data_IF_808440947302
#
_entry.id   IF_808440947302
#
_cell.length_a   1.000
_cell.length_b   1.000
_cell.length_c   1.000
_cell.angle_alpha   90.00
_cell.angle_beta   90.00
_cell.angle_gamma   90.00
#
_symmetry.space_group_name_H-M   'P 1'
#
loop_
_entity.id
_entity.type
_entity.pdbx_description
1 polymer ?
#
# COMPACT_ATOMS: atom_id res chain seq x y z
N UNK A 1 -16.43 -4.42 0.24
CA UNK A 1 -16.13 -4.37 -1.04
C UNK A 1 -15.67 -4.77 -1.50
N UNK A 2 -15.16 -5.67 -3.17
CA UNK A 2 -14.16 -6.04 -4.07
C UNK A 2 -13.73 -4.42 -4.64
N UNK A 3 -12.76 -4.20 -4.39
CA UNK A 3 -12.03 -2.84 -5.00
C UNK A 3 -11.91 -4.00 -6.41
N UNK A 4 -12.55 -2.95 -7.41
CA UNK A 4 -11.90 -3.43 -9.03
C UNK A 4 -10.47 -3.06 -8.41
N UNK A 5 -10.05 -3.90 -9.57
CA UNK A 5 -8.45 -4.01 -9.69
C UNK A 5 -8.18 -2.95 -10.35
N UNK A 6 -6.69 -2.44 -9.69
CA UNK A 6 -6.45 -0.90 -10.66
C UNK A 6 -6.21 -1.15 -12.07
N UNK A 7 -5.31 -0.49 -12.69
CA UNK A 7 -4.69 -1.05 -14.22
C UNK A 7 -3.35 -2.02 -14.00
N UNK A 8 -3.49 -3.02 -14.79
CA UNK A 8 -2.57 -4.22 -14.50
C UNK A 8 -1.54 -3.93 -15.92
N UNK A 9 -0.35 -3.49 -15.32
CA UNK A 9 0.77 -3.66 -16.37
C UNK A 9 1.49 -4.94 -16.43
N UNK A 10 0.97 -6.06 -15.77
CA UNK A 10 1.51 -7.57 -15.90
C UNK A 10 0.55 -8.20 -16.37
N UNK A 11 1.15 -9.14 -17.25
CA UNK A 11 0.13 -10.25 -18.06
C UNK A 11 -0.22 -11.24 -16.40
N UNK A 12 -1.42 -12.23 -17.20
CA UNK A 12 -1.99 -13.08 -16.29
C UNK A 12 -0.28 -13.81 -16.44
N UNK A 13 -0.02 -14.38 -17.18
CA UNK A 13 0.87 -15.50 -17.26
C UNK A 13 2.25 -15.20 -16.17
N UNK A 14 2.81 -13.47 -16.24
CA UNK A 14 3.82 -12.96 -15.29
C UNK A 14 2.66 -13.06 -13.61
N UNK A 15 1.57 -12.76 -13.44
CA UNK A 15 1.49 -12.84 -12.25
C UNK A 15 1.35 -14.69 -11.77
N UNK A 16 0.92 -15.33 -12.68
CA UNK A 16 0.89 -16.96 -12.36
C UNK A 16 2.34 -17.69 -12.27
N UNK A 17 3.23 -16.91 -12.64
CA UNK A 17 4.71 -17.69 -12.78
C UNK A 17 5.10 -17.12 -11.17
N UNK A 18 4.45 -15.49 -10.75
CA UNK A 18 4.91 -15.34 -9.15
C UNK A 18 4.07 -15.94 -8.63
N UNK A 19 2.98 -16.49 -8.74
CA UNK A 19 1.63 -17.59 -7.65
C UNK A 19 2.65 -18.74 -7.49
N UNK A 20 2.92 -19.40 -8.78
CA UNK A 20 3.52 -20.88 -9.20
C UNK A 20 5.11 -20.51 -8.45
N UNK A 21 6.11 -19.54 -8.49
CA UNK A 21 7.03 -19.55 -7.20
C UNK A 21 7.28 -19.07 -6.10
N UNK A 22 5.49 -19.13 -5.35
CA UNK A 22 5.50 -19.21 -4.46
C UNK A 22 5.25 -17.78 -3.49
N UNK A 23 5.32 -16.64 -4.50
CA UNK A 23 4.96 -15.41 -4.10
C UNK A 23 3.22 -15.37 -3.28
N UNK A 24 3.04 -14.71 -2.57
CA UNK A 24 1.51 -14.27 -1.89
C UNK A 24 1.30 -13.05 -2.73
N UNK A 25 0.05 -12.85 -2.22
CA UNK A 25 -1.43 -11.75 -3.18
C UNK A 25 -0.65 -10.47 -2.55
N UNK A 26 0.51 -10.23 -1.48
CA UNK A 26 0.69 -8.87 -1.26
C UNK A 26 1.89 -8.61 -2.01
N UNK A 27 2.78 -9.67 -2.57
CA UNK A 27 3.79 -9.24 -3.02
C UNK A 27 3.99 -9.58 -4.34
N UNK A 28 2.83 -9.93 -4.91
CA UNK A 28 2.17 -9.90 -6.30
C UNK A 28 1.71 -8.23 -6.62
N UNK A 29 0.58 -7.89 -5.81
CA UNK A 29 0.47 -6.84 -6.02
C UNK A 29 1.60 -5.49 -5.43
N UNK A 30 2.52 -5.66 -4.71
CA UNK A 30 3.49 -5.03 -5.00
C UNK A 30 4.66 -5.18 -6.34
N UNK A 31 4.57 -6.15 -7.25
CA UNK A 31 5.16 -6.21 -8.37
C UNK A 31 4.54 -5.85 -9.26
N UNK A 32 3.16 -5.59 -9.58
CA UNK A 32 2.05 -4.76 -10.25
C UNK A 32 2.35 -3.23 -9.71
N UNK A 33 2.63 -3.01 -8.83
CA UNK A 33 3.29 -1.56 -8.40
C UNK A 33 4.35 -1.20 -9.39
N UNK A 34 5.77 -2.27 -8.91
CA UNK A 34 6.67 -1.46 -9.76
C UNK A 34 6.49 -1.82 -11.06
N UNK A 35 5.23 -2.68 -11.87
CA UNK A 35 5.29 -2.44 -13.29
C UNK A 35 5.31 -0.67 -13.60
N UNK A 36 4.02 -0.89 -12.92
CA UNK A 36 3.42 0.79 -13.07
C UNK A 36 4.13 1.57 -12.97
N UNK A 37 5.11 1.19 -12.21
CA UNK A 37 6.10 2.78 -12.01
C UNK A 37 7.20 2.48 -13.27
N UNK A 38 7.30 1.11 -13.70
CA UNK A 38 8.54 1.12 -15.05
C UNK A 38 7.48 1.56 -16.63
N UNK A 39 6.33 1.62 -16.14
CA UNK A 39 5.53 2.44 -17.07
C UNK A 39 5.60 3.73 -16.85
N UNK A 40 5.66 4.47 -16.08
CA UNK A 40 6.11 5.76 -15.55
C UNK A 40 4.44 6.33 -15.18
N UNK A 41 3.10 5.16 -14.84
CA UNK A 41 2.05 5.65 -13.96
C UNK A 41 1.59 5.16 -12.90
N UNK A 42 2.05 6.53 -12.40
CA UNK A 42 2.33 6.94 -10.83
C UNK A 42 0.77 6.42 -10.05
N UNK A 43 -0.48 6.36 -11.03
CA UNK A 43 -1.34 6.58 -10.02
C UNK A 43 -1.57 5.30 -10.23
N UNK A 44 -1.55 4.33 -10.94
CA UNK A 44 -1.92 2.53 -10.86
C UNK A 44 -0.47 2.60 -9.84
N UNK A 45 0.53 2.70 -9.97
CA UNK A 45 1.63 2.50 -8.29
C UNK A 45 1.26 2.79 -7.66
N UNK A 46 0.27 3.92 -7.15
CA UNK A 46 -0.21 3.97 -5.80
C UNK A 46 -1.89 3.34 -5.49
N UNK A 47 -2.42 2.88 -6.41
CA UNK A 47 -3.48 1.94 -6.38
C UNK A 47 -3.07 0.98 -6.21
N UNK A 48 -2.18 -0.49 -6.90
CA UNK A 48 -1.48 -1.18 -6.34
C UNK A 48 -1.33 -1.55 -4.83
N UNK A 49 -0.41 -0.67 -4.26
CA UNK A 49 0.22 -0.45 -3.48
C UNK A 49 -1.02 -0.13 -2.07
N UNK A 50 -1.88 0.49 -2.49
CA UNK A 50 -3.33 0.48 -1.40
C UNK A 50 -3.72 -0.60 -1.27
N UNK A 51 -3.66 -1.69 -2.19
CA UNK A 51 -4.44 -3.11 -2.06
C UNK A 51 -3.15 -3.56 -1.22
N UNK A 52 -2.51 -3.37 -0.65
CA UNK A 52 -0.97 -4.37 0.40
C UNK A 52 -1.26 -4.14 1.40
N UNK A 53 -1.52 -5.12 2.63
CA UNK A 53 -1.52 -5.04 3.81
C UNK A 53 -0.18 -4.21 4.08
N UNK A 54 0.13 -3.26 4.26
CA UNK A 54 1.35 -2.72 4.69
C UNK A 54 1.64 -2.34 6.30
N UNK A 55 3.18 -2.42 6.38
CA UNK A 55 3.23 -2.78 7.95
C UNK A 55 3.14 -1.48 8.43
N UNK A 56 2.28 -1.32 9.80
CA UNK A 56 2.40 -0.01 10.30
C UNK A 56 2.72 1.10 10.46
N UNK A 57 4.52 0.92 10.44
CA UNK A 57 5.53 1.55 9.98
C UNK A 57 5.23 2.02 8.42
N UNK A 58 5.16 1.47 7.66
CA UNK A 58 5.23 1.83 6.25
C UNK A 58 4.17 3.33 6.50
N UNK A 59 2.93 2.84 6.59
CA UNK A 59 1.86 3.34 6.69
C UNK A 59 2.05 4.96 7.60
N UNK A 60 2.51 4.81 8.57
CA UNK A 60 3.46 5.71 9.21
C UNK A 60 4.09 7.13 8.38
N UNK A 61 4.85 6.58 7.70
CA UNK A 61 5.80 6.67 7.02
C UNK A 61 5.20 7.57 5.83
N UNK A 62 4.24 6.48 5.11
CA UNK A 62 3.36 7.72 3.85
C UNK A 62 2.69 8.66 4.53
N UNK A 63 1.68 8.92 6.01
CA UNK A 63 1.24 9.44 6.24
C UNK A 63 2.08 10.66 6.29
N UNK A 64 3.42 10.95 6.82
CA UNK A 64 4.22 12.24 7.20
C UNK A 64 4.72 12.42 6.27
N UNK A 65 4.54 11.79 4.91
CA UNK A 65 5.25 12.61 3.29
C UNK A 65 4.08 12.82 2.89
N UNK A 66 2.52 11.99 2.61
CA UNK A 66 1.52 12.44 1.80
C UNK A 66 0.46 13.03 2.81
N UNK A 67 0.27 13.31 4.13
CA UNK A 67 -0.65 13.62 5.06
C UNK A 67 -1.77 12.35 4.55
N UNK A 68 -2.52 12.24 5.96
CA UNK A 68 -3.90 11.02 5.94
C UNK A 68 -4.89 11.56 5.12
N UNK A 69 -4.78 12.79 4.34
CA UNK A 69 -6.01 12.22 3.47
C UNK A 69 -5.78 11.62 2.27
N UNK A 70 -4.16 11.61 1.81
CA UNK A 70 -4.00 11.08 0.89
C UNK A 70 -4.38 9.26 1.02
N UNK A 71 -4.06 8.89 2.08
CA UNK A 71 -4.10 7.54 2.94
C UNK A 71 -5.79 6.84 2.50
N UNK A 72 -6.12 8.27 2.84
CA UNK A 72 -8.04 7.52 2.82
C UNK A 72 -8.80 8.19 1.36
N UNK A 73 -8.40 8.70 0.66
CA UNK A 73 -8.34 9.18 -0.91
C UNK A 73 -7.72 7.65 -1.89
N UNK A 74 -6.93 7.28 -1.16
CA UNK A 74 -6.26 5.89 -2.02
C UNK A 74 -6.85 4.72 -1.66
N UNK A 75 -7.25 4.89 -0.19
CA UNK A 75 -7.78 3.96 0.59
C UNK A 75 -7.23 2.77 0.72
N UNK A 76 -5.80 2.98 1.63
CA UNK A 76 -4.76 1.76 1.97
C UNK A 76 -5.36 1.49 2.88
N UNK A 77 -5.30 -0.01 3.45
CA UNK A 77 -5.62 -0.67 4.62
C UNK A 77 -4.92 -0.61 5.81
N UNK A 78 -5.63 -0.12 6.36
CA UNK A 78 -5.02 0.63 7.59
C UNK A 78 -5.06 -0.44 8.78
N UNK A 79 -4.90 -1.48 8.53
CA UNK A 79 -5.47 -2.51 9.99
C UNK A 79 -4.25 -2.75 10.93
N UNK A 80 -2.87 -2.61 10.13
CA UNK A 80 -2.18 -2.56 10.91
C UNK A 80 -1.56 -1.59 11.69
N UNK A 81 -1.66 -0.50 11.36
CA UNK A 81 -1.46 0.87 11.94
C UNK A 81 -2.43 1.38 13.07
N UNK A 82 -4.03 1.03 12.72
CA UNK A 82 -4.96 0.93 13.42
C UNK A 82 -4.23 0.35 14.86
N UNK A 83 -3.86 -1.10 14.87
CA UNK A 83 -3.68 -2.04 15.60
C UNK A 83 -2.63 -1.19 16.76
N UNK A 84 -1.47 -1.17 15.92
CA UNK A 84 -0.34 -0.69 16.93
C UNK A 84 0.06 1.01 17.14
N UNK A 85 -1.08 1.82 16.24
CA UNK A 85 -0.93 3.25 16.71
C UNK A 85 -2.60 3.64 17.35
N UNK A 86 -3.60 2.79 17.31
CA UNK A 86 -4.96 3.16 17.77
C UNK A 86 -5.87 3.37 16.48
N UNK A 87 -7.05 3.41 16.40
CA UNK A 87 -7.67 3.31 15.10
C UNK A 87 -7.55 5.46 14.72
N UNK A 88 -7.20 6.24 15.43
CA UNK A 88 -7.17 7.48 15.34
C UNK A 88 -5.89 8.01 14.80
N UNK A 89 -5.36 7.05 14.23
CA UNK A 89 -3.70 7.15 14.29
C UNK A 89 -3.59 8.44 12.87
N UNK A 90 -4.42 8.38 12.13
CA UNK A 90 -4.63 9.39 11.00
C UNK A 90 -4.69 10.80 11.37
N UNK A 91 -5.28 10.77 12.79
CA UNK A 91 -5.71 12.28 13.25
C UNK A 91 -4.85 12.81 14.39
N UNK A 92 -4.16 11.74 14.52
CA UNK A 92 -3.02 12.68 16.00
C UNK A 92 -1.57 12.41 15.43
N UNK A 93 -0.93 13.24 15.86
CA UNK A 93 0.77 12.70 15.87
C UNK A 93 1.06 11.88 16.57
N UNK A 94 2.41 10.63 15.85
CA UNK A 94 2.57 9.72 16.55
C UNK A 94 3.91 9.68 16.68
N UNK A 95 4.54 9.49 18.23
CA UNK A 95 5.53 9.56 18.47
C UNK A 95 6.57 8.29 18.79
N UNK A 96 7.63 8.26 17.88
CA UNK A 96 8.38 6.47 18.14
C UNK A 96 9.39 7.49 18.44
N UNK A 97 10.09 6.84 19.49
CA UNK A 97 11.93 6.82 19.88
C UNK A 97 11.89 8.69 19.77
N UNK A 98 11.27 9.46 20.38
CA UNK A 98 11.30 10.76 20.27
C UNK A 98 10.98 11.63 18.77
N UNK A 99 11.00 10.79 17.52
CA UNK A 99 10.25 11.49 16.35
C UNK A 99 9.09 11.38 16.25
N UNK A 100 8.56 12.37 15.57
CA UNK A 100 7.32 13.14 15.23
C UNK A 100 6.61 12.59 14.26
N UNK A 101 5.51 11.97 13.81
CA UNK A 101 5.02 11.51 12.65
C UNK A 101 3.61 11.98 12.44
#
# INVERSE_FOLDING_TARGET
MQKKLPKSYMTDAEREELRVGGFDQNSIYTAESEAAAKADDRQAVWEWLAMVELPAYSLLFLKSQRGAQFIRDMGFITKNADEEYGPDWLDKGVVIGGYHF
#
